data_IF_526551238975
#
_entry.id   IF_526551238975
#
_cell.length_a   1.000
_cell.length_b   1.000
_cell.length_c   1.000
_cell.angle_alpha   90.00
_cell.angle_beta   90.00
_cell.angle_gamma   90.00
#
_symmetry.space_group_name_H-M   'P 1'
#
loop_
_entity.id
_entity.type
_entity.pdbx_description
1 polymer ?
#
# COMPACT_ATOMS: atom_id res chain seq x y z
N UNK A 1 -19.99 1.54 15.75
CA UNK A 1 -18.50 2.10 15.36
C UNK A 1 -18.24 1.79 14.20
N UNK A 2 -17.49 3.46 13.33
CA UNK A 2 -18.17 3.57 12.13
C UNK A 2 -17.12 3.26 10.77
N UNK A 3 -17.52 2.60 9.75
CA UNK A 3 -16.82 2.14 8.76
C UNK A 3 -16.25 3.59 8.40
N UNK A 4 -16.56 4.84 8.79
CA UNK A 4 -15.27 5.97 8.28
C UNK A 4 -14.21 5.70 8.64
N UNK A 5 -13.53 5.22 10.05
CA UNK A 5 -11.90 5.27 10.04
C UNK A 5 -11.50 4.02 9.13
N UNK A 6 -11.42 3.26 8.36
CA UNK A 6 -11.20 1.87 7.29
C UNK A 6 -11.02 2.73 6.44
N UNK A 7 -11.90 3.74 5.72
CA UNK A 7 -11.72 4.25 4.37
C UNK A 7 -10.48 5.61 4.23
N UNK A 8 -10.20 6.09 5.59
CA UNK A 8 -9.32 7.39 5.56
C UNK A 8 -7.51 6.57 5.57
N UNK A 9 -7.80 5.40 6.51
CA UNK A 9 -6.61 4.41 6.14
C UNK A 9 -6.00 4.04 4.84
N UNK A 10 -6.95 3.37 4.00
CA UNK A 10 -6.45 3.01 2.82
C UNK A 10 -6.06 3.54 1.68
N UNK A 11 -7.01 5.37 1.60
CA UNK A 11 -6.40 6.12 1.02
C UNK A 11 -5.10 6.56 1.00
N UNK A 12 -4.31 6.50 2.25
CA UNK A 12 -3.04 7.14 2.76
C UNK A 12 -2.76 6.13 2.40
N UNK A 13 -2.19 5.03 2.30
CA UNK A 13 -1.35 3.70 2.18
C UNK A 13 -1.28 4.13 0.68
N UNK A 14 -2.09 4.15 0.02
CA UNK A 14 -1.77 4.25 -1.83
C UNK A 14 -1.30 4.96 -1.82
N UNK A 15 -1.32 6.24 -1.54
CA UNK A 15 -0.26 7.41 -1.07
C UNK A 15 1.26 6.82 -1.13
N UNK A 16 1.51 6.45 -0.19
CA UNK A 16 2.88 5.75 0.21
C UNK A 16 3.60 4.81 -0.99
N UNK A 17 2.80 3.93 -1.48
CA UNK A 17 2.84 3.00 -2.38
C UNK A 17 3.69 3.47 -3.51
N UNK A 18 2.73 4.78 -4.06
CA UNK A 18 2.83 5.35 -5.47
C UNK A 18 4.13 6.65 -5.30
N UNK A 19 3.54 7.37 -3.94
CA UNK A 19 4.99 8.37 -3.55
C UNK A 19 5.67 7.78 -2.62
N UNK A 20 6.52 7.23 -2.79
CA UNK A 20 7.38 7.35 -2.15
C UNK A 20 8.13 9.04 -1.24
N UNK A 21 7.24 9.79 -0.55
CA UNK A 21 7.02 10.85 0.07
C UNK A 21 7.85 11.92 -0.46
N UNK A 22 8.24 12.20 -1.62
CA UNK A 22 9.40 13.02 -2.22
C UNK A 22 8.53 14.17 -2.55
N UNK A 23 7.69 14.57 -3.06
CA UNK A 23 6.73 15.70 -2.98
C UNK A 23 5.93 15.86 -1.53
N UNK A 24 5.66 15.53 -0.67
CA UNK A 24 5.45 15.56 0.43
C UNK A 24 6.69 16.54 1.43
N UNK A 25 8.00 15.82 1.57
CA UNK A 25 9.08 16.41 2.37
C UNK A 25 8.87 17.84 2.57
N UNK A 26 8.22 18.37 1.51
CA UNK A 26 8.01 19.97 1.80
C UNK A 26 7.39 20.46 2.81
N UNK A 27 6.22 19.67 3.02
CA UNK A 27 5.30 20.41 4.06
C UNK A 27 4.67 18.75 5.24
N UNK A 28 5.13 19.05 6.18
CA UNK A 28 4.88 18.27 7.51
C UNK A 28 6.02 16.88 7.94
N UNK A 29 6.75 16.47 8.54
CA UNK A 29 7.09 15.89 9.30
C UNK A 29 6.23 15.31 10.13
N UNK A 30 4.70 15.65 11.00
CA UNK A 30 3.86 15.29 11.29
C UNK A 30 3.11 13.64 11.04
N UNK A 31 2.78 14.41 9.36
CA UNK A 31 1.91 13.28 8.48
C UNK A 31 2.87 11.94 8.48
N UNK A 32 4.31 12.03 7.59
CA UNK A 32 4.97 10.86 8.28
C UNK A 32 4.84 9.78 8.95
N UNK A 33 4.90 10.62 10.31
CA UNK A 33 4.82 9.61 11.50
C UNK A 33 3.34 8.66 11.52
N UNK A 34 2.18 9.38 11.38
CA UNK A 34 0.94 9.12 11.40
C UNK A 34 0.87 7.81 10.59
N UNK A 35 1.30 7.95 8.96
CA UNK A 35 1.19 7.25 7.92
C UNK A 35 2.22 5.71 8.65
N UNK A 36 3.60 6.05 8.69
CA UNK A 36 4.41 5.06 9.47
C UNK A 36 4.17 4.33 10.78
N UNK A 37 3.34 4.96 11.22
CA UNK A 37 1.91 4.32 12.21
C UNK A 37 1.07 3.50 11.70
N UNK A 38 0.24 4.00 11.04
CA UNK A 38 -0.47 3.21 10.52
C UNK A 38 0.35 2.24 9.82
N UNK A 39 0.95 1.90 9.00
CA UNK A 39 1.46 1.33 8.03
C UNK A 39 2.05 0.18 9.16
N UNK A 40 2.81 0.32 10.63
CA UNK A 40 2.71 -0.33 11.48
C UNK A 40 1.70 -1.22 12.11
N UNK A 41 0.76 -0.65 12.19
CA UNK A 41 -0.77 -1.43 12.74
C UNK A 41 -1.61 -2.01 11.94
N UNK A 42 -1.33 -1.87 10.46
CA UNK A 42 -1.54 -2.62 9.45
C UNK A 42 -0.93 -3.77 9.42
N UNK A 43 0.17 -4.31 8.90
CA UNK A 43 1.00 -4.81 9.09
C UNK A 43 1.35 -5.97 10.73
N UNK A 44 1.64 -5.49 11.63
CA UNK A 44 1.47 -6.33 12.83
C UNK A 44 -0.30 -6.90 12.76
N UNK A 45 -1.14 -6.28 12.39
CA UNK A 45 -2.69 -6.86 12.76
C UNK A 45 -2.49 -7.98 11.57
N UNK A 46 -1.67 -8.14 10.68
CA UNK A 46 -2.00 -9.00 9.49
C UNK A 46 -0.93 -10.12 9.51
N UNK A 47 0.24 -10.21 10.01
CA UNK A 47 1.66 -10.95 10.34
C UNK A 47 1.62 -12.25 9.87
N UNK A 48 0.43 -13.68 9.91
CA UNK A 48 0.16 -14.49 10.08
C UNK A 48 -0.18 -14.78 8.48
N UNK A 49 -1.94 -14.03 8.36
CA UNK A 49 -2.10 -13.28 6.82
C UNK A 49 -0.95 -13.62 5.51
N UNK A 50 -0.43 -12.20 5.97
CA UNK A 50 0.33 -11.79 4.92
C UNK A 50 1.83 -12.37 4.79
N UNK A 51 1.84 -13.34 5.76
CA UNK A 51 2.92 -14.42 5.52
C UNK A 51 1.98 -15.71 4.42
N UNK A 52 0.99 -15.92 4.45
CA UNK A 52 0.19 -16.91 3.56
C UNK A 52 -0.39 -16.16 2.34
N UNK A 53 -1.02 -15.17 2.06
CA UNK A 53 -1.28 -14.06 1.03
C UNK A 53 0.11 -13.91 -0.03
N UNK A 54 1.41 -13.64 0.85
CA UNK A 54 2.59 -13.37 -0.52
C UNK A 54 2.81 -14.83 -0.78
N UNK A 55 2.71 -15.84 0.22
CA UNK A 55 3.35 -17.34 -0.41
C UNK A 55 2.34 -17.61 -1.58
N UNK A 56 1.05 -17.09 -1.29
CA UNK A 56 -0.28 -18.09 -2.78
C UNK A 56 0.39 -17.06 -3.70
N UNK A 57 0.67 -15.49 -3.45
CA UNK A 57 0.75 -14.19 -4.54
C UNK A 57 -1.05 -13.95 -4.48
N UNK A 58 -2.12 -13.96 -3.25
CA UNK A 58 -3.30 -13.77 -3.59
C UNK A 58 -3.68 -14.10 -2.19
N UNK A 59 -4.98 -13.32 -2.05
CA UNK A 59 -5.40 -13.13 -0.20
C UNK A 59 -6.11 -11.88 -0.01
N UNK A 60 -6.80 -11.66 0.79
CA UNK A 60 -6.83 -10.65 1.42
C UNK A 60 -6.04 -9.13 1.54
N UNK A 61 -4.73 -9.35 2.13
CA UNK A 61 -3.71 -8.16 1.92
C UNK A 61 -3.45 -8.20 0.61
N UNK A 62 -3.04 -9.17 -0.38
CA UNK A 62 -2.64 -8.26 -1.83
C UNK A 62 -3.77 -7.41 -2.06
N UNK A 63 -5.59 -7.65 -1.94
CA UNK A 63 -6.21 -7.46 -2.59
C UNK A 63 -6.36 -5.65 -1.50
N UNK A 64 -5.96 -5.52 -0.38
CA UNK A 64 -5.91 -4.29 0.32
C UNK A 64 -4.71 -3.54 -0.54
N UNK A 65 -3.90 -4.60 -0.30
CA UNK A 65 -2.58 -3.60 -1.33
C UNK A 65 -2.78 -3.21 -2.29
N UNK A 66 -3.45 -3.57 -3.43
CA UNK A 66 -4.03 -3.23 -4.55
C UNK A 66 -4.64 -2.43 -4.42
N UNK A 67 -5.70 -2.25 -3.52
CA UNK A 67 -6.74 -1.37 -3.80
C UNK A 67 -6.10 0.27 -3.21
N UNK A 68 -5.34 -0.29 -1.83
CA UNK A 68 -4.21 0.92 -1.51
C UNK A 68 -3.48 0.96 -2.70
N UNK A 69 -3.09 0.84 -3.52
CA UNK A 69 -2.58 1.26 -4.65
C UNK A 69 -3.25 1.95 -5.98
N UNK A 70 -4.64 1.77 -5.89
CA UNK A 70 -5.65 1.51 -7.29
C UNK A 70 -5.36 0.47 -7.67
N UNK A 71 -4.30 -0.24 -7.92
CA UNK A 71 -4.22 -1.46 -8.97
C UNK A 71 -5.66 -2.02 -9.81
N UNK A 72 -5.66 -1.85 -11.02
CA UNK A 72 -6.76 -2.42 -11.77
C UNK A 72 -7.16 -4.25 -11.43
N UNK A 73 -8.09 -4.54 -11.00
CA UNK A 73 -8.42 -5.96 -10.93
C UNK A 73 -7.71 -6.94 -12.03
N UNK A 74 -7.79 -6.43 -13.03
CA UNK A 74 -7.16 -7.58 -14.02
C UNK A 74 -5.57 -7.30 -14.18
N UNK A 75 -4.82 -6.51 -13.39
CA UNK A 75 -3.27 -6.39 -12.92
C UNK A 75 -3.51 -7.18 -11.78
N UNK A 76 -4.77 -7.01 -10.92
CA UNK A 76 -4.17 -8.41 -9.43
C UNK A 76 -3.42 -9.27 -9.57
N UNK A 77 -3.25 -10.34 -10.42
CA UNK A 77 -2.68 -11.60 -10.44
C UNK A 77 -1.13 -11.01 -10.95
N UNK A 78 -1.14 -10.08 -11.84
CA UNK A 78 0.35 -9.55 -11.46
C UNK A 78 0.86 -9.12 -10.73
N UNK A 79 0.02 -8.45 -9.74
CA UNK A 79 0.68 -7.92 -8.88
C UNK A 79 1.34 -8.30 -7.42
N UNK A 80 0.07 -9.47 -7.56
CA UNK A 80 0.38 -11.01 -6.47
C UNK A 80 1.39 -11.56 -7.11
N UNK A 81 1.67 -12.22 -8.33
CA UNK A 81 2.85 -12.81 -8.76
C UNK A 81 4.21 -11.84 -8.47
N UNK A 82 4.23 -10.58 -8.72
CA UNK A 82 5.70 -10.04 -8.17
C UNK A 82 5.64 -9.74 -6.28
N UNK A 83 4.37 -9.88 -5.59
CA UNK A 83 4.48 -10.07 -4.31
C UNK A 83 4.83 -11.42 -3.80
N UNK A 84 4.93 -12.28 -4.35
CA UNK A 84 5.35 -13.47 -4.23
C UNK A 84 6.66 -14.20 -4.36
N UNK A 85 6.93 -13.13 -5.48
CA UNK A 85 8.65 -13.16 -5.96
C UNK A 85 9.81 -12.91 -5.42
N UNK A 86 8.94 -11.45 -4.85
CA UNK A 86 9.98 -10.53 -3.54
C UNK A 86 9.07 -11.06 -2.30
N UNK A 87 8.53 -12.13 -1.68
CA UNK A 87 8.44 -13.07 -0.73
C UNK A 87 9.46 -12.78 0.53
N UNK A 88 10.04 -12.87 0.21
CA UNK A 88 11.34 -13.84 1.09
C UNK A 88 11.89 -12.25 1.60
N UNK A 89 12.07 -11.32 0.93
CA UNK A 89 12.54 -9.99 1.05
C UNK A 89 11.44 -8.94 1.79
N UNK A 90 9.68 -9.15 1.85
CA UNK A 90 9.08 -8.54 1.85
C UNK A 90 8.61 -9.11 3.42
N UNK A 91 9.03 -10.27 3.45
CA UNK A 91 8.43 -10.92 5.04
C UNK A 91 9.96 -10.27 6.09
N UNK A 92 11.24 -10.51 5.81
CA UNK A 92 12.13 -10.06 6.24
C UNK A 92 11.86 -8.45 6.45
N UNK A 93 11.41 -7.56 5.74
CA UNK A 93 11.26 -6.66 6.05
C UNK A 93 10.06 -5.89 7.41
N UNK A 94 8.85 -6.99 7.20
CA UNK A 94 7.44 -7.07 7.94
C UNK A 94 7.98 -7.61 9.21
N UNK A 95 9.62 -8.52 9.28
CA UNK A 95 9.84 -9.24 10.76
C UNK A 95 8.85 -8.14 12.30
N UNK A 96 7.78 -8.95 12.43
CA UNK A 96 6.91 -8.36 13.97
C UNK A 96 7.64 -7.52 15.36
N UNK A 97 9.26 -8.67 15.56
CA UNK A 97 9.77 -8.70 16.53
C UNK A 97 10.87 -7.16 16.31
N UNK A 98 11.01 -7.13 15.28
CA UNK A 98 11.48 -5.14 14.35
C UNK A 98 10.85 -4.40 13.78
N UNK A 99 9.77 -4.50 13.52
CA UNK A 99 8.78 -3.85 12.73
C UNK A 99 8.23 -2.39 13.88
N UNK A 100 9.35 -1.27 12.99
CA UNK A 100 9.05 0.12 13.54
C UNK A 100 8.11 0.99 12.66
N UNK A 101 7.81 1.95 13.13
CA UNK A 101 6.80 2.55 11.93
C UNK A 101 7.90 2.91 10.73
N UNK A 102 9.00 3.68 10.89
CA UNK A 102 9.47 3.44 9.79
C UNK A 102 10.13 2.67 8.81
N UNK A 103 10.01 1.32 9.52
CA UNK A 103 10.14 0.06 8.98
C UNK A 103 9.18 -0.39 8.27
N UNK A 104 8.00 0.06 8.61
CA UNK A 104 6.51 -0.71 8.14
C UNK A 104 6.44 0.60 6.68
N UNK A 105 6.41 1.35 6.76
CA UNK A 105 6.68 2.97 5.88
C UNK A 105 8.12 2.45 4.72
N UNK A 106 8.94 1.81 4.73
CA UNK A 106 10.17 1.47 3.90
C UNK A 106 9.42 0.65 3.03
N UNK A 107 8.77 -0.85 3.88
CA UNK A 107 8.22 -1.61 3.14
C UNK A 107 7.26 -1.37 2.18
N UNK A 108 6.17 -0.27 2.41
CA UNK A 108 5.48 0.06 1.71
C UNK A 108 5.76 0.76 -0.09
N UNK A 109 6.88 1.70 0.37
CA UNK A 109 7.75 1.97 -0.44
C UNK A 109 8.35 0.70 -1.68
N UNK A 110 9.17 0.23 -1.07
CA UNK A 110 9.56 -1.47 -1.33
C UNK A 110 8.74 -2.00 -2.25
N UNK A 111 6.94 -2.31 -1.70
CA UNK A 111 6.14 -2.83 -2.49
C UNK A 111 6.07 -1.96 -3.72
N UNK A 112 5.89 -0.70 -3.62
CA UNK A 112 5.96 0.57 -4.77
C UNK A 112 6.77 0.35 -5.81
N UNK A 113 7.94 0.27 -5.45
CA UNK A 113 9.49 0.22 -6.13
C UNK A 113 9.48 -0.96 -6.95
N UNK A 114 8.97 -2.11 -6.53
CA UNK A 114 9.06 -3.41 -7.15
C UNK A 114 7.82 -3.25 -8.20
N UNK A 115 6.34 -2.79 -7.58
CA UNK A 115 5.28 -2.97 -8.77
C UNK A 115 5.95 -1.90 -10.28
N UNK A 116 6.67 -0.52 -9.96
CA UNK A 116 6.97 0.15 -11.04
C UNK A 116 8.35 -0.76 -12.20
N UNK A 117 8.34 -2.02 -11.59
CA UNK A 117 9.64 -2.83 -12.22
C UNK A 117 8.46 -3.26 -13.61
N UNK A 118 7.25 -3.49 -13.36
CA UNK A 118 6.41 -4.10 -14.41
C UNK A 118 5.59 -3.20 -15.12
N UNK A 119 5.68 -3.21 -16.27
CA UNK A 119 5.09 -2.15 -17.09
C UNK A 119 3.32 -1.95 -16.74
N UNK A 120 2.46 -3.01 -16.65
CA UNK A 120 1.50 -2.89 -16.39
C UNK A 120 0.85 -2.28 -15.05
N UNK A 121 1.47 -2.60 -14.22
CA UNK A 121 1.39 -1.94 -12.98
C UNK A 121 2.11 -0.53 -12.97
N UNK A 122 2.93 -0.22 -13.50
CA UNK A 122 3.33 1.10 -13.84
C UNK A 122 2.36 2.17 -14.63
N UNK A 123 1.64 1.74 -15.36
CA UNK A 123 0.95 2.29 -16.03
C UNK A 123 -0.53 2.85 -14.68
N UNK A 124 -0.91 1.49 -14.01
CA UNK A 124 -2.01 1.93 -13.17
C UNK A 124 -1.28 2.81 -11.74
N UNK A 125 -0.31 3.18 -11.89
CA UNK A 125 0.36 4.04 -10.78
C UNK A 125 0.13 5.51 -11.58
N UNK A 126 0.70 5.69 -13.33
CA UNK A 126 0.75 6.37 -14.01
C UNK A 126 -1.17 7.10 -13.46
N UNK A 127 -2.11 6.29 -13.91
CA UNK A 127 -3.22 6.68 -14.23
C UNK A 127 -3.98 6.77 -12.80
N UNK A 128 -3.04 6.37 -11.61
CA UNK A 128 -3.46 7.19 -10.35
C UNK A 128 -2.90 8.38 -10.28
N UNK A 129 -1.74 9.02 -10.56
CA UNK A 129 -0.97 10.08 -10.53
C UNK A 129 -1.84 11.39 -11.42
N UNK A 130 -2.30 10.62 -12.37
CA UNK A 130 -2.84 11.67 -13.04
C UNK A 130 -4.52 12.15 -13.03
N UNK A 131 -4.92 11.16 -12.58
CA UNK A 131 -6.57 11.15 -11.79
C UNK A 131 -6.17 13.05 -11.04
N UNK A 132 -7.35 13.37 -10.81
CA UNK A 132 -7.14 14.68 -10.10
C UNK A 132 -7.67 14.58 -8.68
N UNK A 133 -7.19 15.22 -7.71
CA UNK A 133 -6.94 14.59 -6.36
C UNK A 133 -8.46 14.87 -5.83
N UNK A 134 -9.41 15.12 -6.95
CA UNK A 134 -10.87 15.56 -6.14
C UNK A 134 -12.34 15.09 -7.15
N UNK A 135 -11.71 13.73 -7.65
CA UNK A 135 -13.19 12.94 -8.02
C UNK A 135 -13.86 12.33 -6.93
N UNK A 136 -13.72 12.07 -5.82
CA UNK A 136 -14.35 11.59 -4.89
C UNK A 136 -15.27 11.63 -3.64
N UNK A 137 -15.59 13.45 -3.42
CA UNK A 137 -16.51 13.73 -3.14
C UNK A 137 -17.90 13.91 -3.58
N UNK A 138 -17.94 13.81 -5.13
CA UNK A 138 -19.25 13.92 -5.29
C UNK A 138 -20.31 13.03 -5.66
N UNK A 139 -20.08 11.65 -5.56
CA UNK A 139 -21.11 10.97 -5.16
C UNK A 139 -21.35 10.38 -4.03
N UNK A 140 -22.01 10.91 -2.49
CA UNK A 140 -22.52 10.46 -1.51
C UNK A 140 -23.93 11.69 -0.93
N UNK A 141 -24.53 11.87 -2.31
CA UNK A 141 -26.06 13.26 -2.13
C UNK A 141 -26.69 12.07 -2.63
N UNK A 142 -27.24 11.23 -2.77
CA UNK A 142 -28.91 10.57 -2.62
C UNK A 142 -29.56 10.27 -1.65
#
# INVERSE_FOLDING_TARGET
MSAATVGALVVGLGVVIWQAYAAAERREGARSKELGRAAQVYLRARTHQLREDLALGAGPTVEDLAAAARIRRENLGTFGRMLRAHRRELLAMADARTLTPARALAWLERVGELARTDPRLDADREAFLEAPAGAETAEVAR
#
